data_IF_492253502347
#
_entry.id   IF_492253502347
#
_cell.length_a   1.000
_cell.length_b   1.000
_cell.length_c   1.000
_cell.angle_alpha   90.00
_cell.angle_beta   90.00
_cell.angle_gamma   90.00
#
_symmetry.space_group_name_H-M   'P 1'
#
loop_
_entity.id
_entity.type
_entity.pdbx_description
1 polymer ?
#
# COMPACT_ATOMS: atom_id res chain seq x y z
N UNK A 1 -4.80 -8.36 22.13
CA UNK A 1 -3.72 -9.20 21.98
C UNK A 1 -2.92 -8.48 21.30
N UNK A 2 -1.52 -8.19 21.45
CA UNK A 2 -0.56 -7.75 21.29
C UNK A 2 -0.12 -8.19 19.57
N UNK A 3 0.10 -7.04 18.25
CA UNK A 3 1.05 -8.10 17.66
C UNK A 3 2.31 -8.49 17.91
N UNK A 4 2.53 -10.14 18.09
CA UNK A 4 3.66 -11.17 18.17
C UNK A 4 4.43 -10.87 17.12
N UNK A 5 5.71 -10.08 16.86
CA UNK A 5 6.56 -10.44 15.50
C UNK A 5 7.72 -11.09 15.36
N UNK A 6 7.34 -12.33 16.90
CA UNK A 6 8.43 -13.36 17.11
C UNK A 6 8.65 -14.29 16.16
N UNK A 7 8.17 -14.54 14.99
CA UNK A 7 8.00 -15.15 14.20
C UNK A 7 8.29 -14.47 12.18
N UNK A 8 8.23 -12.76 12.00
CA UNK A 8 8.50 -12.49 11.18
C UNK A 8 9.99 -12.11 10.88
N UNK A 9 10.62 -11.85 9.79
CA UNK A 9 11.51 -11.77 8.81
C UNK A 9 11.09 -10.02 7.72
N UNK A 10 12.08 -9.16 8.13
CA UNK A 10 12.12 -7.63 7.21
C UNK A 10 12.69 -7.19 6.43
N UNK A 11 12.31 -6.61 5.45
CA UNK A 11 13.06 -5.63 4.58
C UNK A 11 12.38 -4.04 4.57
N UNK A 12 13.67 -3.34 4.97
CA UNK A 12 13.51 -1.42 5.06
C UNK A 12 13.78 -0.74 4.04
N UNK A 13 13.22 -0.40 3.32
CA UNK A 13 13.94 0.81 2.37
C UNK A 13 14.43 1.99 3.04
N UNK A 14 15.25 2.28 3.70
CA UNK A 14 16.45 3.23 3.72
C UNK A 14 17.03 3.05 4.79
N UNK A 15 18.36 2.66 4.80
CA UNK A 15 19.12 2.43 6.34
C UNK A 15 20.04 4.22 6.33
N UNK A 16 19.45 5.07 5.72
CA UNK A 16 19.98 6.90 6.28
C UNK A 16 19.33 7.24 7.29
N UNK A 17 20.18 6.86 8.52
CA UNK A 17 20.25 7.10 10.12
C UNK A 17 19.86 8.34 10.18
N UNK A 18 20.25 9.52 9.51
CA UNK A 18 19.66 10.72 8.85
C UNK A 18 18.16 11.02 8.76
N UNK A 19 17.78 10.23 8.16
CA UNK A 19 16.25 10.58 7.93
C UNK A 19 14.79 10.06 8.61
N UNK A 20 14.00 10.68 9.76
CA UNK A 20 13.30 10.27 10.36
C UNK A 20 11.85 9.44 9.86
N UNK A 21 11.82 8.78 8.98
CA UNK A 21 11.14 7.82 8.00
C UNK A 21 11.75 6.82 7.34
N UNK A 22 10.77 5.72 7.42
CA UNK A 22 11.09 4.89 6.25
C UNK A 22 9.92 4.21 6.43
N UNK A 23 9.68 2.85 5.27
CA UNK A 23 9.20 1.88 5.00
C UNK A 23 9.21 0.80 5.11
N UNK A 24 8.77 -0.32 5.54
CA UNK A 24 8.99 -1.73 5.83
C UNK A 24 8.01 -2.73 6.00
N UNK A 25 8.24 -3.57 5.44
CA UNK A 25 7.75 -5.08 4.53
C UNK A 25 7.97 -5.96 5.58
N UNK A 26 7.09 -6.79 6.14
CA UNK A 26 7.58 -8.26 7.10
C UNK A 26 6.75 -8.94 6.93
N UNK A 27 7.62 -10.00 6.43
CA UNK A 27 6.68 -11.08 6.08
C UNK A 27 6.86 -12.38 7.24
N UNK A 28 6.31 -13.50 7.52
CA UNK A 28 6.36 -14.69 8.38
C UNK A 28 6.99 -15.73 7.93
N UNK A 29 8.32 -15.75 8.83
CA UNK A 29 9.66 -16.89 8.68
C UNK A 29 9.68 -18.03 7.38
N UNK A 30 8.22 -19.05 7.43
CA UNK A 30 8.42 -19.20 6.46
C UNK A 30 7.69 -19.14 5.29
N UNK A 31 7.55 -18.08 4.79
CA UNK A 31 7.44 -17.25 3.30
C UNK A 31 8.67 -16.78 2.97
N UNK A 32 8.71 -17.51 1.85
CA UNK A 32 10.12 -16.79 1.22
C UNK A 32 9.60 -15.41 0.22
N UNK A 33 10.36 -14.70 -0.03
CA UNK A 33 9.94 -13.60 -1.33
C UNK A 33 11.30 -12.86 -1.53
N UNK A 34 11.11 -12.56 -2.71
CA UNK A 34 12.15 -11.48 -3.26
C UNK A 34 11.79 -10.33 -3.81
N UNK A 35 12.34 -9.59 -3.20
CA UNK A 35 12.65 -7.67 -3.78
C UNK A 35 12.84 -7.43 -5.40
N UNK A 36 12.06 -6.97 -5.28
CA UNK A 36 12.35 -6.28 -6.99
C UNK A 36 12.75 -4.81 -7.06
N UNK A 37 12.75 -4.65 -7.89
CA UNK A 37 13.63 -3.30 -8.27
C UNK A 37 11.96 -2.11 -8.24
N UNK A 38 12.27 -1.22 -7.95
CA UNK A 38 11.35 0.25 -8.46
C UNK A 38 12.46 1.59 -8.70
N UNK A 39 11.20 2.11 -9.70
CA UNK A 39 11.69 3.38 -10.08
C UNK A 39 12.51 4.22 -8.55
N UNK A 40 13.65 5.39 -8.87
CA UNK A 40 14.23 5.57 -7.54
C UNK A 40 13.45 7.26 -8.06
N UNK A 41 12.98 8.29 -7.13
CA UNK A 41 11.90 9.24 -6.96
C UNK A 41 12.98 10.13 -5.90
N UNK A 42 13.08 11.07 -6.50
CA UNK A 42 14.06 12.42 -5.87
C UNK A 42 12.88 12.83 -5.09
N UNK A 43 11.89 12.50 -4.66
CA UNK A 43 10.72 13.06 -4.54
C UNK A 43 10.70 12.36 -2.96
N UNK A 44 9.60 12.43 -1.86
CA UNK A 44 9.99 12.00 -0.62
C UNK A 44 8.60 10.50 -0.53
N UNK A 45 8.63 10.08 -1.92
CA UNK A 45 7.95 8.55 -1.99
C UNK A 45 8.97 7.26 -2.06
N UNK A 46 8.25 6.83 -0.95
CA UNK A 46 8.97 6.11 -0.22
C UNK A 46 8.03 3.91 -1.08
N UNK A 47 8.86 3.35 -1.37
CA UNK A 47 8.33 2.44 -2.63
C UNK A 47 8.91 0.86 -1.58
N UNK A 48 8.46 -0.31 -1.76
CA UNK A 48 8.94 -1.27 -1.67
C UNK A 48 8.11 -2.52 -2.86
N UNK A 49 8.42 -3.12 -3.47
CA UNK A 49 8.20 -4.23 -4.66
C UNK A 49 8.72 -5.50 -4.23
N UNK A 50 7.54 -6.33 -3.67
CA UNK A 50 8.07 -8.16 -3.83
C UNK A 50 7.42 -8.76 -3.98
N UNK A 51 7.90 -9.86 -4.81
CA UNK A 51 7.07 -10.94 -4.92
C UNK A 51 7.06 -11.82 -3.87
N UNK A 52 6.08 -12.43 -3.52
CA UNK A 52 5.68 -13.48 -2.48
C UNK A 52 6.08 -14.79 -2.89
N UNK A 53 6.44 -16.31 -2.40
CA UNK A 53 6.41 -17.51 -2.68
C UNK A 53 5.66 -18.48 -1.87
N UNK A 54 4.39 -18.22 -2.29
CA UNK A 54 3.73 -19.22 -1.23
C UNK A 54 4.02 -20.45 -1.35
N UNK A 55 5.25 -21.06 -0.75
CA UNK A 55 5.45 -22.40 -0.52
C UNK A 55 5.19 -23.09 -1.38
N UNK A 56 5.16 -24.62 -1.24
CA UNK A 56 5.39 -25.50 -2.29
C UNK A 56 3.78 -25.97 -2.62
N UNK A 57 3.18 -25.56 -1.84
CA UNK A 57 1.26 -25.36 -2.37
C UNK A 57 0.59 -24.67 -3.35
N UNK A 58 1.34 -23.48 -3.73
CA UNK A 58 1.21 -22.37 -4.82
C UNK A 58 2.15 -21.92 -5.54
N UNK A 59 1.95 -22.15 -7.03
CA UNK A 59 2.57 -21.80 -7.89
C UNK A 59 2.82 -19.88 -8.47
N UNK A 60 1.38 -19.72 -8.15
CA UNK A 60 1.35 -18.30 -8.52
C UNK A 60 1.74 -17.23 -7.51
N UNK A 61 3.16 -16.64 -7.73
CA UNK A 61 3.43 -15.43 -7.09
C UNK A 61 2.51 -13.99 -6.71
N UNK A 62 2.65 -14.20 -5.71
CA UNK A 62 1.69 -12.78 -5.57
C UNK A 62 3.10 -11.28 -5.42
N UNK A 63 2.27 -10.90 -6.40
CA UNK A 63 2.91 -9.33 -5.98
C UNK A 63 2.61 -8.32 -4.82
N UNK A 64 3.70 -7.80 -4.13
CA UNK A 64 3.14 -6.42 -3.68
C UNK A 64 4.23 -5.46 -3.40
N UNK A 65 3.27 -4.25 -3.62
CA UNK A 65 3.79 -3.01 -3.68
C UNK A 65 3.41 -1.82 -2.48
N UNK A 66 4.33 -2.12 -1.31
CA UNK A 66 4.34 -1.01 -0.61
C UNK A 66 4.42 0.42 -0.85
N UNK A 67 3.47 1.40 -0.45
CA UNK A 67 3.74 3.20 -1.13
C UNK A 67 3.62 3.63 0.55
N UNK A 68 4.78 4.43 0.52
CA UNK A 68 4.23 5.41 1.51
C UNK A 68 4.37 7.19 0.62
N UNK A 69 3.66 7.84 0.55
CA UNK A 69 3.57 8.96 -0.51
C UNK A 69 3.17 10.38 0.74
N UNK A 70 4.30 10.86 0.82
CA UNK A 70 3.81 11.85 2.47
C UNK A 70 3.11 13.19 1.71
N UNK A 71 2.09 13.39 3.26
CA UNK A 71 1.34 14.78 2.22
C UNK A 71 1.73 16.02 1.82
N UNK A 72 3.00 16.28 1.99
CA UNK A 72 3.57 17.58 1.89
C UNK A 72 4.07 17.25 -0.17
N UNK A 73 3.84 16.65 -0.45
CA UNK A 73 4.16 15.77 -1.82
C UNK A 73 2.86 15.96 -2.67
N UNK A 74 1.98 16.96 -2.65
CA UNK A 74 0.90 17.10 -3.20
C UNK A 74 0.77 17.16 -5.01
N UNK A 75 1.98 17.01 -6.03
CA UNK A 75 1.52 16.47 -6.79
C UNK A 75 2.37 15.07 -7.61
N UNK A 76 2.52 14.38 -6.82
CA UNK A 76 2.86 12.45 -7.20
C UNK A 76 2.81 12.17 -7.77
N UNK A 77 3.20 11.68 -8.83
CA UNK A 77 2.86 10.92 -10.33
C UNK A 77 3.15 9.47 -9.83
N UNK A 78 2.03 8.33 -10.05
CA UNK A 78 1.64 7.12 -9.65
C UNK A 78 2.22 6.27 -10.98
N UNK A 79 2.45 6.54 -12.20
CA UNK A 79 1.88 5.97 -13.30
C UNK A 79 3.38 5.26 -13.59
N UNK A 80 4.41 5.87 -13.47
CA UNK A 80 5.71 5.05 -13.78
C UNK A 80 5.85 3.89 -12.98
N UNK A 81 5.51 3.93 -11.25
CA UNK A 81 5.67 2.76 -10.14
C UNK A 81 4.34 2.17 -10.66
N UNK A 82 3.18 1.93 -10.88
CA UNK A 82 2.27 1.64 -10.82
C UNK A 82 2.60 0.51 -12.27
N UNK A 83 2.99 1.11 -12.99
CA UNK A 83 3.55 0.71 -14.55
C UNK A 83 4.69 -0.34 -14.41
N UNK A 84 5.68 -0.08 -13.45
CA UNK A 84 6.40 -1.00 -13.36
C UNK A 84 6.14 -2.06 -12.47
N UNK A 85 4.97 -2.08 -11.69
CA UNK A 85 5.15 -2.99 -10.74
C UNK A 85 4.31 -4.04 -11.30
N UNK A 86 3.11 -3.62 -12.34
CA UNK A 86 2.02 -4.38 -12.69
C UNK A 86 2.81 -5.07 -14.04
N UNK A 87 3.53 -4.50 -14.64
CA UNK A 87 5.10 -5.17 -15.75
C UNK A 87 5.82 -5.98 -15.11
N UNK A 88 6.32 -6.21 -13.50
CA UNK A 88 6.44 -7.40 -12.89
C UNK A 88 5.61 -8.46 -12.37
N UNK A 89 4.35 -7.82 -11.96
CA UNK A 89 3.43 -9.05 -12.49
C UNK A 89 2.88 -9.97 -13.03
N UNK A 90 3.11 -9.09 -14.69
CA UNK A 90 2.04 -9.67 -15.89
C UNK A 90 0.68 -10.17 -15.30
N UNK A 91 0.46 -11.13 -15.26
CA UNK A 91 -0.43 -12.11 -14.91
C UNK A 91 -0.97 -12.11 -13.84
N UNK A 92 0.26 -12.17 -12.69
CA UNK A 92 -0.07 -12.67 -11.44
C UNK A 92 -1.06 -11.84 -10.76
N UNK A 93 -1.50 -12.36 -9.32
CA UNK A 93 -1.95 -11.42 -8.43
C UNK A 93 -0.73 -10.25 -8.07
N UNK A 94 -1.38 -8.90 -7.80
CA UNK A 94 -0.87 -7.90 -7.14
C UNK A 94 -1.48 -6.95 -6.34
N UNK A 95 -1.23 -6.86 -5.33
CA UNK A 95 -1.71 -5.85 -4.56
C UNK A 95 -0.21 -4.78 -4.48
N UNK A 96 -1.31 -3.39 -4.43
CA UNK A 96 -0.65 -2.09 -4.32
C UNK A 96 -1.44 -1.38 -3.30
N UNK A 97 -0.66 -1.57 -1.82
CA UNK A 97 -0.86 -0.57 -1.27
C UNK A 97 -0.32 0.28 -0.06
N UNK A 98 -1.03 1.31 0.88
CA UNK A 98 -0.41 2.27 1.72
C UNK A 98 -0.05 3.80 1.71
N UNK A 99 -0.22 4.28 2.73
CA UNK A 99 -0.20 5.67 2.49
C UNK A 99 -0.14 6.19 1.80
N UNK A 100 -1.45 6.73 1.12
CA UNK A 100 -0.77 7.87 0.04
C UNK A 100 -1.11 9.11 -0.15
N UNK A 101 -1.72 9.65 1.23
CA UNK A 101 -1.95 10.97 1.14
C UNK A 101 -2.46 11.71 0.22
N UNK A 102 -3.77 11.12 -0.40
CA UNK A 102 -3.82 11.57 -1.71
C UNK A 102 -5.54 12.06 -2.02
N UNK A 103 -5.66 13.20 -2.10
CA UNK A 103 -7.48 13.58 -1.89
C UNK A 103 -8.60 13.31 -2.91
N UNK A 104 -9.32 12.26 -3.31
CA UNK A 104 -10.36 12.38 -4.09
C UNK A 104 -11.78 11.67 -3.58
N UNK A 105 -12.66 12.06 -4.33
CA UNK A 105 -13.76 11.79 -3.58
C UNK A 105 -14.71 10.57 -3.87
N UNK A 106 -13.48 9.55 -5.02
CA UNK A 106 -13.53 8.35 -5.04
C UNK A 106 -13.05 7.33 -3.66
N UNK A 107 -12.70 8.08 -2.93
CA UNK A 107 -12.45 7.47 -1.37
C UNK A 107 -12.61 8.53 -0.24
N UNK A 108 -14.12 9.36 -0.82
CA UNK A 108 -15.12 10.27 0.54
C UNK A 108 -14.54 11.37 0.65
N UNK A 109 -13.26 11.76 -0.26
CA UNK A 109 -12.67 13.12 0.19
C UNK A 109 -13.90 14.28 -0.39
N UNK A 110 -13.76 15.37 0.38
CA UNK A 110 -14.83 16.72 0.01
C UNK A 110 -14.58 17.33 -1.39
N UNK A 111 -13.14 16.98 -1.69
CA UNK A 111 -12.47 17.62 -3.06
C UNK A 111 -11.90 16.52 -3.49
N UNK A 112 -11.28 16.56 -4.59
CA UNK A 112 -9.83 16.00 -5.54
C UNK A 112 -8.90 17.04 -5.36
N UNK A 113 -7.53 16.20 -4.67
CA UNK A 113 -6.45 17.02 -5.24
C UNK A 113 -5.54 16.73 -6.60
N UNK A 114 -4.63 17.34 -6.92
CA UNK A 114 -3.68 16.49 -8.16
C UNK A 114 -3.35 15.26 -7.87
N UNK A 115 -2.81 14.86 -6.61
CA UNK A 115 -1.90 13.50 -6.24
C UNK A 115 -3.63 12.91 -6.49
N UNK A 116 -4.47 13.03 -5.81
CA UNK A 116 -5.71 12.19 -5.61
C UNK A 116 -6.22 12.02 -7.07
N UNK A 117 -6.46 12.65 -7.78
CA UNK A 117 -6.98 12.43 -9.58
C UNK A 117 -5.91 11.84 -10.10
N UNK A 118 -4.54 12.36 -10.00
CA UNK A 118 -3.52 10.97 -10.79
C UNK A 118 -3.91 9.61 -10.18
N UNK A 119 -3.52 9.44 -8.90
CA UNK A 119 -3.66 8.19 -8.38
C UNK A 119 -5.20 7.58 -9.00
N UNK A 120 -6.32 8.16 -8.69
CA UNK A 120 -7.47 7.63 -9.25
C UNK A 120 -7.32 7.13 -10.73
N UNK A 121 -6.76 7.99 -11.59
CA UNK A 121 -6.51 7.95 -13.02
C UNK A 121 -5.47 6.94 -13.51
N UNK A 122 -4.52 6.77 -13.04
CA UNK A 122 -3.56 5.56 -13.20
C UNK A 122 -4.21 4.71 -12.67
N UNK A 123 -4.87 4.13 -11.77
CA UNK A 123 -5.58 3.07 -10.65
C UNK A 123 -6.71 2.71 -12.32
N UNK A 124 -7.53 3.84 -12.57
CA UNK A 124 -8.46 3.08 -13.77
C UNK A 124 -7.52 2.80 -15.06
N UNK A 125 -6.90 3.63 -15.54
CA UNK A 125 -5.96 3.22 -16.99
C UNK A 125 -5.42 1.73 -16.51
N UNK A 126 -4.93 1.48 -15.68
CA UNK A 126 -4.17 -0.18 -14.98
C UNK A 126 -5.61 -1.01 -15.04
N UNK A 127 -6.40 -1.13 -14.78
CA UNK A 127 -7.57 -1.97 -14.29
C UNK A 127 -7.73 -2.09 -12.98
N UNK A 128 -7.12 -1.32 -12.08
CA UNK A 128 -6.43 -1.84 -10.48
C UNK A 128 -8.09 -1.46 -9.85
N UNK A 129 -8.70 -2.33 -9.58
CA UNK A 129 -9.82 -2.48 -8.27
C UNK A 129 -9.42 -2.02 -6.60
N UNK A 130 -9.97 -0.56 -6.28
CA UNK A 130 -9.87 -0.48 -5.47
C UNK A 130 -11.00 -1.46 -3.80
N UNK A 131 -9.97 -1.89 -3.22
CA UNK A 131 -10.46 -3.44 -2.33
C UNK A 131 -10.73 -2.27 -0.69
N UNK A 132 -10.29 -1.23 -0.15
CA UNK A 132 -10.69 -0.11 0.36
C UNK A 132 -12.19 0.32 0.56
N UNK A 133 -12.64 -0.41 1.63
CA UNK A 133 -13.90 0.61 2.13
C UNK A 133 -13.44 2.15 2.41
N UNK A 134 -14.15 2.90 1.56
CA UNK A 134 -13.59 4.21 1.71
C UNK A 134 -14.71 4.79 3.44
N UNK A 135 -15.63 4.39 3.42
CA UNK A 135 -16.44 5.05 4.56
C UNK A 135 -16.31 4.38 5.87
N UNK A 136 -14.87 3.61 6.13
CA UNK A 136 -14.40 3.31 6.93
C UNK A 136 -13.15 3.78 7.24
N UNK A 137 -12.82 5.23 8.28
CA UNK A 137 -11.52 6.06 7.96
C UNK A 137 -10.50 5.11 8.42
N UNK A 138 -9.27 5.34 8.22
CA UNK A 138 -8.21 4.77 8.47
C UNK A 138 -7.45 5.68 8.88
N UNK A 139 -7.45 7.26 9.52
CA UNK A 139 -6.72 8.01 9.75
C UNK A 139 -7.80 8.30 10.65
N UNK A 140 -7.26 8.82 11.81
CA UNK A 140 -8.24 9.64 12.96
C UNK A 140 -7.99 10.74 12.74
N UNK A 141 -8.80 11.80 12.72
CA UNK A 141 -8.86 13.07 12.97
C UNK A 141 -8.88 13.75 14.56
N UNK A 142 -7.79 14.97 14.60
CA UNK A 142 -7.86 15.78 15.35
C UNK A 142 -9.10 16.27 15.66
N UNK A 143 -9.29 17.65 16.80
CA UNK A 143 -10.13 18.32 17.08
C UNK A 143 -10.59 19.11 15.78
N UNK A 144 -9.84 19.40 15.21
CA UNK A 144 -10.20 20.33 13.74
C UNK A 144 -9.56 20.14 12.42
N UNK A 145 -9.56 18.48 12.05
CA UNK A 145 -10.11 17.72 11.05
C UNK A 145 -10.53 16.03 11.26
N UNK A 146 -11.37 16.16 10.48
CA UNK A 146 -12.23 14.90 10.16
C UNK A 146 -11.12 13.85 9.64
N UNK A 147 -12.02 12.50 10.14
CA UNK A 147 -11.63 11.30 9.52
C UNK A 147 -11.40 10.93 8.15
N UNK A 148 -10.20 10.22 8.28
CA UNK A 148 -10.08 10.36 6.71
C UNK A 148 -9.78 8.90 6.05
N UNK A 149 -9.22 8.39 5.08
CA UNK A 149 -8.67 7.42 4.36
C UNK A 149 -8.09 7.66 3.30
N UNK A 150 -6.46 7.59 3.79
CA UNK A 150 -5.46 8.16 3.19
C UNK A 150 -4.34 6.77 2.71
N UNK A 151 -4.91 5.60 3.71
CA UNK A 151 -4.68 4.43 3.67
C UNK A 151 -5.30 3.56 2.46
N UNK A 152 -5.17 3.12 1.11
CA UNK A 152 -5.64 2.81 0.29
C UNK A 152 -4.97 0.95 -0.17
N UNK A 153 -5.86 0.28 -0.43
CA UNK A 153 -5.49 -1.02 -1.57
C UNK A 153 -6.04 -1.31 -2.76
N UNK A 154 -5.26 -1.83 -3.65
CA UNK A 154 -5.67 -1.36 -5.01
C UNK A 154 -5.14 -3.18 -5.26
N UNK A 155 -5.97 -4.19 -5.82
CA UNK A 155 -5.51 -5.38 -6.29
C UNK A 155 -5.74 -5.24 -8.22
N UNK A 156 -4.94 -6.13 -8.92
CA UNK A 156 -4.87 -6.63 -9.85
C UNK A 156 -4.98 -7.98 -10.39
N UNK A 157 -5.64 -8.69 -11.05
CA UNK A 157 -5.77 -10.01 -11.33
C UNK A 157 -5.50 -11.07 -10.04
N UNK A 158 -6.58 -10.29 -9.10
CA UNK A 158 -6.88 -11.11 -7.83
C UNK A 158 -7.95 -10.64 -7.18
N UNK A 159 -8.86 -11.06 -6.60
CA UNK A 159 -10.18 -10.66 -5.74
C UNK A 159 -9.46 -10.87 -4.00
N UNK A 160 -10.21 -10.03 -3.42
CA UNK A 160 -10.38 -10.19 -1.73
C UNK A 160 -10.93 -9.40 -1.23
N UNK A 161 -10.73 -9.04 0.42
CA UNK A 161 -11.33 -8.42 0.55
C UNK A 161 -10.48 -7.56 1.64
N UNK A 162 -11.32 -6.64 2.36
CA UNK A 162 -10.77 -5.22 2.82
C UNK A 162 -11.60 -5.77 4.25
N UNK A 163 -10.70 -4.97 5.45
CA UNK A 163 -11.37 -5.46 6.64
C UNK A 163 -10.65 -4.01 7.38
N UNK A 164 -11.30 -3.15 8.12
CA UNK A 164 -10.31 -2.12 9.27
C UNK A 164 -10.65 -2.70 10.53
N UNK A 165 -9.20 -2.99 11.20
CA UNK A 165 -8.81 -3.78 12.66
C UNK A 165 -9.38 -2.96 13.86
N UNK A 166 -9.89 -1.72 13.61
CA UNK A 166 -9.83 -0.46 14.91
C UNK A 166 -8.68 -0.39 15.75
N UNK A 167 -7.58 -0.83 15.51
CA UNK A 167 -6.32 -0.86 16.26
C UNK A 167 -5.09 -0.06 15.34
N UNK A 168 -4.90 1.26 16.36
CA UNK A 168 -4.23 1.99 15.92
C UNK A 168 -2.50 1.73 16.82
N UNK A 169 -2.07 0.83 17.37
CA UNK A 169 -0.96 1.03 18.37
C UNK A 169 -0.21 1.78 18.83
N UNK A 170 -1.33 2.80 19.16
CA UNK A 170 -0.66 4.29 19.65
C UNK A 170 -0.38 5.40 18.45
N UNK A 171 -0.94 5.09 16.84
CA UNK A 171 -0.62 5.90 16.05
C UNK A 171 -2.19 6.54 16.03
N UNK A 172 -1.99 7.73 15.07
CA UNK A 172 -3.42 8.51 14.32
C UNK A 172 -3.95 7.21 13.53
N UNK A 173 -3.31 6.08 12.69
CA UNK A 173 -3.70 5.27 11.75
C UNK A 173 -3.75 4.13 12.53
N UNK A 174 -5.52 3.78 11.89
CA UNK A 174 -5.65 2.06 12.20
C UNK A 174 -5.45 1.18 11.08
N UNK A 175 -5.03 0.00 11.66
CA UNK A 175 -4.24 -0.79 11.07
C UNK A 175 -5.75 -1.63 9.95
N UNK A 176 -5.40 -1.35 8.46
CA UNK A 176 -6.52 -2.29 7.49
C UNK A 176 -5.84 -3.42 7.27
N UNK A 177 -6.86 -4.92 7.06
CA UNK A 177 -6.60 -6.59 6.82
C UNK A 177 -6.83 -6.22 5.65
N UNK A 178 -6.43 -7.28 4.50
CA UNK A 178 -6.46 -7.55 3.20
C UNK A 178 -6.18 -8.76 3.18
N UNK A 179 -7.19 -9.21 2.74
CA UNK A 179 -7.29 -10.83 2.59
C UNK A 179 -7.28 -10.96 0.76
N UNK A 180 -5.63 -11.37 0.39
CA UNK A 180 -5.90 -11.84 -0.89
C UNK A 180 -5.86 -13.29 -1.55
N UNK A 181 -7.23 -13.44 -2.21
CA UNK A 181 -7.29 -14.64 -2.68
C UNK A 181 -6.36 -15.67 -4.09
N UNK A 182 -6.05 -16.50 -3.58
CA UNK A 182 -5.19 -17.11 -4.72
C UNK A 182 -6.06 -18.52 -4.87
N UNK A 183 -5.79 -18.56 -6.43
CA UNK A 183 -6.12 -19.42 -7.24
C UNK A 183 -4.87 -20.63 -6.98
#
# INVERSE_FOLDING_TARGET
>A
MEPNFSGTQGNQASPDFKRARGIATLARKDISFVQKTTPTYNQGLETQLAGIIPGRASKANIFFLNVYSPPKERFQNFNSLFLVATKQAKIKPLMIAEDFNAYNKSWIYSKNDAKGTKLSGCADTLGLKLVTDPQIPTHKGYSVQRDTTPDLAFLLNAEGSWDNLQKDLGSNHVIPEINVHIA
#
